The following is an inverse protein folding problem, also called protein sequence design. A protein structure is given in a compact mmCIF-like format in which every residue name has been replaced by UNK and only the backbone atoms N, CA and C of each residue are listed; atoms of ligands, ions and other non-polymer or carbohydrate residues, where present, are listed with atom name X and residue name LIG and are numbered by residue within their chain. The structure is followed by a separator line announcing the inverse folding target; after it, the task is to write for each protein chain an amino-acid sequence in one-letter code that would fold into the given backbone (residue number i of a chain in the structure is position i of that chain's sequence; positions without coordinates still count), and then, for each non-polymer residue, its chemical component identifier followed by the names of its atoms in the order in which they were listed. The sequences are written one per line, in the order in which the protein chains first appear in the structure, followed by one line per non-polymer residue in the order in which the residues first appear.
data_IF_651622955475
#
_entry.id   IF_651622955475
#
_cell.length_a   1.000
_cell.length_b   1.000
_cell.length_c   1.000
_cell.angle_alpha   90.00
_cell.angle_beta   90.00
_cell.angle_gamma   90.00
#
_symmetry.space_group_name_H-M   'P 1'
#
loop_
_entity.id
_entity.type
_entity.pdbx_description
1 polymer ?
#
# COMPACT_ATOMS: atom_id res chain seq x y z
N UNK A 1 20.13 -1.95 -4.00
CA UNK A 1 19.05 -2.38 -3.66
C UNK A 1 18.41 -1.36 -5.00
N UNK A 2 17.40 -1.55 -5.65
CA UNK A 2 16.77 -0.38 -6.33
C UNK A 2 15.68 0.57 -5.62
N UNK A 3 15.27 1.50 -5.67
CA UNK A 3 13.67 2.54 -5.43
C UNK A 3 13.07 2.41 -6.24
N UNK A 4 11.94 2.57 -5.03
CA UNK A 4 10.32 2.32 -5.70
C UNK A 4 9.79 3.26 -4.51
N UNK A 5 8.42 3.71 -5.03
CA UNK A 5 7.14 4.14 -4.42
C UNK A 5 5.80 3.73 -4.82
N UNK A 6 5.35 3.37 -3.66
CA UNK A 6 3.43 2.89 -4.08
C UNK A 6 2.77 4.43 -3.68
N UNK A 7 1.82 4.38 -3.82
CA UNK A 7 0.46 5.74 -4.01
C UNK A 7 -0.22 4.79 -2.53
N UNK A 8 -0.40 5.39 -1.77
CA UNK A 8 -1.67 5.27 -0.73
C UNK A 8 -2.68 6.25 -0.70
N UNK A 9 -4.18 5.88 -0.81
CA UNK A 9 -4.93 6.79 -1.10
C UNK A 9 -5.53 7.11 -2.73
N UNK A 10 -5.88 8.37 -2.70
CA UNK A 10 -6.67 8.65 -4.23
C UNK A 10 -5.65 9.02 -4.98
N UNK A 11 -5.19 7.78 -6.25
CA UNK A 11 -4.33 8.06 -7.28
C UNK A 11 -4.98 8.62 -8.36
N UNK A 12 -6.36 8.78 -8.69
CA UNK A 12 -7.29 9.14 -9.85
C UNK A 12 -7.66 10.30 -10.30
N UNK A 13 -7.03 11.17 -8.99
CA UNK A 13 -7.42 12.47 -8.67
C UNK A 13 -9.07 13.04 -9.11
N UNK A 14 -9.84 12.12 -8.50
CA UNK A 14 -11.34 12.10 -8.80
C UNK A 14 -12.42 12.73 -7.62
N UNK A 15 -11.42 13.64 -7.13
CA UNK A 15 -11.56 14.31 -6.46
C UNK A 15 -11.67 14.34 -4.40
N UNK A 16 -11.14 13.38 -4.13
CA UNK A 16 -10.95 13.04 -2.63
C UNK A 16 -8.85 13.42 -2.39
N UNK A 17 -8.31 13.69 -3.03
CA UNK A 17 -7.19 14.32 -3.25
C UNK A 17 -5.85 14.03 -2.13
N UNK A 18 -6.80 13.01 -1.56
CA UNK A 18 -5.55 12.67 -0.08
C UNK A 18 -4.38 11.75 -0.47
N UNK A 19 -3.55 11.50 -0.73
CA UNK A 19 -2.54 10.53 -1.45
C UNK A 19 -1.26 10.53 -0.63
N UNK A 20 -0.96 9.54 0.08
CA UNK A 20 0.63 9.11 0.29
C UNK A 20 1.82 8.78 -0.60
N UNK A 21 3.07 8.91 -0.20
CA UNK A 21 3.78 8.05 -1.30
C UNK A 21 4.53 7.79 -0.47
N UNK A 22 5.23 6.37 -0.54
CA UNK A 22 5.86 5.51 0.67
C UNK A 22 6.87 4.42 -0.15
N UNK A 23 8.12 5.30 0.15
CA UNK A 23 9.30 5.09 -0.48
C UNK A 23 10.08 3.82 -0.01
N UNK A 24 10.65 3.33 -1.02
CA UNK A 24 11.33 1.70 -0.15
C UNK A 24 12.32 1.14 -1.33
N UNK A 25 13.17 1.12 -0.65
CA UNK A 25 14.60 -0.12 -1.45
C UNK A 25 14.15 -1.28 -1.45
N UNK A 26 14.49 -2.04 -2.42
CA UNK A 26 14.20 -3.60 -2.86
C UNK A 26 15.30 -4.00 -3.55
N UNK A 27 15.91 -5.33 -3.21
CA UNK A 27 16.68 -6.43 -4.09
C UNK A 27 15.99 -6.90 -5.25
N UNK A 28 14.63 -6.84 -5.30
CA UNK A 28 13.73 -7.52 -6.69
C UNK A 28 13.35 -6.44 -7.50
N UNK A 29 13.13 -6.46 -8.78
CA UNK A 29 12.50 -5.48 -9.59
C UNK A 29 10.88 -5.15 -9.25
N UNK A 30 10.71 -4.26 -10.00
CA UNK A 30 9.10 -3.95 -10.43
C UNK A 30 8.13 -5.18 -10.68
N UNK A 31 8.65 -5.71 -11.22
CA UNK A 31 7.55 -6.56 -11.83
C UNK A 31 7.44 -8.08 -11.09
N UNK A 32 8.63 -8.58 -10.23
CA UNK A 32 8.53 -9.48 -9.17
C UNK A 32 7.73 -8.91 -8.17
N UNK A 33 7.96 -7.65 -8.33
CA UNK A 33 7.41 -7.02 -6.49
C UNK A 33 5.53 -7.07 -6.80
N UNK A 34 5.34 -6.52 -8.22
CA UNK A 34 3.81 -6.62 -8.64
C UNK A 34 3.39 -8.08 -8.81
N UNK A 35 4.08 -9.12 -9.20
CA UNK A 35 3.52 -10.53 -9.66
C UNK A 35 3.55 -10.96 -8.03
N UNK A 36 4.64 -10.75 -7.35
CA UNK A 36 4.10 -10.88 -5.78
C UNK A 36 2.73 -10.47 -4.82
N UNK A 37 2.68 -9.44 -5.44
CA UNK A 37 1.29 -8.62 -4.87
C UNK A 37 0.43 -9.50 -5.43
N UNK A 38 0.34 -10.24 -6.50
CA UNK A 38 -0.93 -11.17 -7.06
C UNK A 38 -1.03 -12.15 -6.92
N UNK A 39 0.07 -12.62 -6.63
CA UNK A 39 0.04 -13.89 -5.92
C UNK A 39 -0.26 -14.19 -4.53
N UNK A 40 -0.04 -13.15 -3.38
CA UNK A 40 -0.70 -12.94 -2.04
C UNK A 40 -1.72 -12.86 -2.45
N UNK A 41 -2.42 -12.22 -2.93
CA UNK A 41 -3.95 -11.90 -3.37
C UNK A 41 -4.99 -13.38 -3.79
N UNK A 42 -4.17 -14.26 -4.53
CA UNK A 42 -4.69 -15.54 -5.00
C UNK A 42 -4.71 -16.18 -3.42
N UNK A 43 -3.45 -16.14 -2.48
CA UNK A 43 -3.03 -17.49 -1.92
C UNK A 43 -4.09 -17.22 -0.61
N UNK A 44 -4.08 -15.63 -0.19
CA UNK A 44 -4.51 -15.19 1.18
C UNK A 44 -6.54 -14.85 0.72
N UNK A 45 -6.80 -14.67 -0.60
CA UNK A 45 -8.00 -14.73 -1.34
C UNK A 45 -8.60 -13.08 -0.53
N UNK A 46 -7.32 -12.25 -0.25
CA UNK A 46 -7.26 -10.77 0.00
C UNK A 46 -6.98 -10.20 -1.07
N UNK A 47 -7.65 -8.20 -0.87
CA UNK A 47 -6.96 -7.63 -2.00
C UNK A 47 -6.97 -6.10 -1.32
N UNK A 48 -5.93 -5.54 -1.35
CA UNK A 48 -6.01 -3.87 -1.35
C UNK A 48 -6.20 -3.05 -2.41
N UNK A 49 -6.79 -3.54 -3.60
CA UNK A 49 -7.48 -2.76 -4.13
C UNK A 49 -9.06 -2.98 -5.10
N UNK A 50 -9.48 -1.66 -5.12
CA UNK A 50 -11.03 -1.72 -5.59
C UNK A 50 -11.59 -2.48 -6.65
N UNK A 51 -10.87 -2.97 -7.66
CA UNK A 51 -11.74 -3.99 -8.68
C UNK A 51 -10.26 -4.69 -9.57
N UNK A 52 -10.33 -5.88 -10.05
CA UNK A 52 -9.61 -6.16 -10.63
C UNK A 52 -9.70 -5.93 -12.43
N UNK A 53 -10.54 -4.98 -12.52
CA UNK A 53 -11.08 -4.90 -13.79
C UNK A 53 -11.46 -3.92 -14.39
N UNK A 54 -10.73 -2.46 -14.79
CA UNK A 54 -10.98 -1.67 -14.96
C UNK A 54 -11.06 -1.16 -16.37
N UNK A 55 -11.13 -1.97 -17.70
CA UNK A 55 -10.61 -1.75 -19.30
C UNK A 55 -8.88 -2.37 -19.50
N UNK A 56 -9.09 -3.72 -19.64
CA UNK A 56 -7.63 -4.61 -19.57
C UNK A 56 -7.15 -3.22 -20.54
N UNK A 57 -7.22 -2.70 -21.71
CA UNK A 57 -6.47 -2.34 -22.84
C UNK A 57 -6.01 -0.37 -22.43
N UNK A 58 -6.80 -0.31 -20.94
CA UNK A 58 -6.28 0.99 -20.33
C UNK A 58 -5.31 1.04 -19.33
N UNK A 59 -5.41 0.15 -18.42
CA UNK A 59 -4.78 0.02 -17.07
C UNK A 59 -3.74 -1.27 -16.05
N UNK A 60 -4.14 -2.45 -16.92
CA UNK A 60 -3.69 -3.51 -16.21
C UNK A 60 -3.71 -4.79 -17.46
N UNK A 61 -3.03 -4.85 -18.26
CA UNK A 61 -2.10 -5.82 -19.14
C UNK A 61 -2.17 -6.94 -18.08
N UNK A 62 -1.48 -6.53 -16.98
CA UNK A 62 -0.38 -7.24 -16.03
C UNK A 62 -1.07 -8.30 -15.19
N UNK A 63 -2.43 -7.53 -14.95
CA UNK A 63 -3.52 -8.76 -13.77
C UNK A 63 -3.84 -9.48 -14.89
N UNK A 64 -4.58 -9.57 -15.80
CA UNK A 64 -4.97 -10.26 -16.84
C UNK A 64 -3.91 -11.76 -17.49
N UNK A 65 -2.79 -10.91 -17.64
CA UNK A 65 -1.77 -12.28 -18.31
C UNK A 65 -1.24 -12.82 -16.83
N UNK A 66 -1.16 -11.86 -15.61
CA UNK A 66 -0.81 -13.01 -14.68
C UNK A 66 -2.04 -14.28 -14.26
N UNK A 67 -3.45 -13.56 -14.00
CA UNK A 67 -4.42 -14.45 -13.83
C UNK A 67 -4.53 -15.89 -14.58
N UNK A 68 -4.28 -15.08 -16.30
CA UNK A 68 -4.79 -16.31 -17.28
C UNK A 68 -3.80 -17.18 -17.14
N UNK A 69 -2.49 -17.03 -16.55
CA UNK A 69 -1.60 -18.05 -16.05
C UNK A 69 -1.57 -18.72 -14.72
N UNK A 70 -2.04 -18.10 -13.95
CA UNK A 70 -1.64 -18.44 -12.47
C UNK A 70 -2.87 -18.25 -11.38
N UNK A 71 -3.99 -17.78 -11.87
CA UNK A 71 -4.96 -18.19 -11.02
C UNK A 71 -6.74 -17.51 -10.87
N UNK A 72 -7.25 -18.01 -11.00
CA UNK A 72 -8.72 -17.82 -10.97
C UNK A 72 -8.56 -16.39 -10.30
N UNK A 73 -9.51 -15.25 -10.76
CA UNK A 73 -9.33 -13.82 -10.62
C UNK A 73 -10.58 -14.03 -9.13
N UNK A 74 -11.48 -14.95 -9.55
CA UNK A 74 -12.79 -15.42 -8.60
C UNK A 74 -12.20 -15.72 -7.38
N UNK A 75 -10.89 -16.02 -7.22
CA UNK A 75 -10.19 -16.44 -5.48
C UNK A 75 -9.94 -15.35 -4.58
N UNK A 76 -9.96 -13.92 -5.38
CA UNK A 76 -10.19 -12.85 -4.30
C UNK A 76 -11.53 -12.76 -3.77
N UNK A 77 -11.36 -12.98 -2.52
CA UNK A 77 -13.34 -12.71 -1.98
C UNK A 77 -13.20 -11.69 -0.92
N UNK A 78 -12.13 -11.07 -0.77
CA UNK A 78 -12.29 -9.74 0.44
C UNK A 78 -11.19 -8.82 -0.33
N UNK A 79 -12.04 -7.47 -0.17
CA UNK A 79 -11.20 -6.12 -0.62
C UNK A 79 -11.33 -5.28 0.93
N UNK A 80 -9.86 -4.75 1.17
CA UNK A 80 -10.00 -3.98 2.14
C UNK A 80 -9.22 -2.93 1.82
N UNK A 81 -9.86 -1.67 2.48
CA UNK A 81 -9.43 -0.28 2.50
C UNK A 81 -9.30 0.40 1.23
N UNK A 82 -10.53 -0.31 0.65
CA UNK A 82 -10.79 0.40 -0.87
C UNK A 82 -11.86 1.49 -0.70
N UNK A 83 -12.42 1.41 0.13
CA UNK A 83 -13.61 2.73 -0.35
C UNK A 83 -12.83 4.11 0.54
N UNK A 84 -13.75 5.46 0.65
CA UNK A 84 -12.77 6.44 1.26
C UNK A 84 -13.56 6.60 2.28
N UNK A 85 -12.19 6.64 3.09
CA UNK A 85 -12.78 6.69 4.86
C UNK A 85 -12.90 4.85 5.35
N UNK A 86 -12.21 3.91 4.81
CA UNK A 86 -12.11 2.42 5.02
C UNK A 86 -11.11 2.45 5.93
N UNK A 87 -10.79 2.76 6.79
CA UNK A 87 -9.71 2.76 7.80
C UNK A 87 -9.48 1.24 8.66
N UNK A 88 -10.40 0.36 9.01
CA UNK A 88 -10.84 -0.71 9.73
C UNK A 88 -10.46 -1.75 9.04
N UNK A 89 -9.81 -2.97 9.38
CA UNK A 89 -9.73 -4.52 8.37
C UNK A 89 -11.09 -4.92 9.39
N UNK A 90 -12.04 -5.51 9.15
CA UNK A 90 -12.96 -6.16 9.65
C UNK A 90 -12.26 -7.25 10.28
N UNK A 91 -12.30 -8.26 11.21
CA UNK A 91 -12.09 -9.23 12.13
C UNK A 91 -12.18 -10.50 11.19
N UNK A 92 -12.93 -10.82 10.92
CA UNK A 92 -13.13 -11.82 9.93
C UNK A 92 -12.07 -11.65 8.65
N UNK A 93 -11.68 -10.39 7.90
CA UNK A 93 -10.63 -10.58 7.40
C UNK A 93 -9.39 -10.48 7.81
N UNK A 94 -9.17 -10.29 8.90
CA UNK A 94 -8.13 -10.28 9.85
C UNK A 94 -7.61 -12.22 9.97
N UNK A 95 -8.54 -12.46 10.24
CA UNK A 95 -8.38 -14.20 10.38
C UNK A 95 -7.74 -14.67 9.19
N UNK A 96 -7.96 -14.21 7.79
CA UNK A 96 -7.42 -14.58 6.90
C UNK A 96 -5.73 -14.54 6.54
N UNK A 97 -5.52 -12.98 6.94
CA UNK A 97 -4.16 -12.06 6.99
C UNK A 97 -3.45 -13.69 7.88
N UNK A 98 -3.92 -13.31 9.14
CA UNK A 98 -3.64 -14.69 9.87
C UNK A 98 -3.18 -15.77 9.64
N UNK A 99 -3.93 -16.58 9.11
CA UNK A 99 -3.74 -17.84 8.23
C UNK A 99 -2.89 -17.30 7.46
N UNK A 100 -2.38 -16.53 6.70
CA UNK A 100 -1.53 -16.26 5.67
C UNK A 100 -0.07 -16.35 6.13
N UNK A 101 -0.27 -15.61 7.73
CA UNK A 101 1.27 -15.44 8.49
C UNK A 101 1.61 -14.62 9.47
N UNK A 102 0.36 -13.43 9.21
CA UNK A 102 0.81 -12.28 9.75
C UNK A 102 0.66 -12.09 11.05
N UNK A 103 1.65 -11.18 11.67
CA UNK A 103 2.11 -11.23 12.86
C UNK A 103 1.59 -9.52 13.43
N UNK A 104 1.68 -9.91 14.65
CA UNK A 104 0.20 -8.78 14.94
C UNK A 104 1.52 -7.63 15.63
N UNK A 105 2.73 -7.66 14.93
CA UNK A 105 3.45 -6.42 15.49
C UNK A 105 3.55 -5.08 14.44
N UNK A 106 2.40 -5.09 13.22
CA UNK A 106 2.57 -4.36 12.37
C UNK A 106 1.42 -2.77 12.88
N UNK A 107 1.01 -2.85 13.90
CA UNK A 107 -0.30 -2.12 14.31
C UNK A 107 -0.06 -1.45 15.13
N UNK A 108 -0.08 0.17 15.51
CA UNK A 108 -0.01 0.76 16.75
C UNK A 108 -1.07 0.93 17.90
N UNK A 109 -2.25 0.60 17.00
CA UNK A 109 -3.47 -0.05 17.98
C UNK A 109 -4.07 -1.41 17.82
N UNK A 110 -4.46 -1.64 18.75
CA UNK A 110 -5.08 -2.88 19.89
C UNK A 110 -6.50 -3.08 18.63
N UNK A 111 -6.62 -4.25 18.25
CA UNK A 111 -7.89 -4.87 17.69
C UNK A 111 -9.04 -4.41 18.84
N UNK A 112 -10.09 -3.49 18.56
CA UNK A 112 -11.11 -3.31 19.21
C UNK A 112 -11.74 -4.47 19.75
N UNK A 113 -12.45 -4.54 20.67
CA UNK A 113 -13.68 -5.69 21.47
C UNK A 113 -14.71 -6.63 20.32
N UNK A 114 -14.51 -6.72 19.30
CA UNK A 114 -15.11 -7.23 18.14
C UNK A 114 -13.98 -7.82 17.55
N UNK A 115 -12.76 -7.17 17.99
CA UNK A 115 -11.11 -8.03 16.42
C UNK A 115 -10.78 -7.22 15.33
N UNK A 116 -11.65 -6.29 14.92
CA UNK A 116 -11.56 -5.20 14.27
C UNK A 116 -10.38 -4.61 14.07
N UNK A 117 -9.54 -4.55 13.05
CA UNK A 117 -8.07 -3.51 13.16
C UNK A 117 -8.21 -2.36 12.37
N UNK A 118 -8.00 -1.18 13.44
CA UNK A 118 -7.97 0.05 12.99
C UNK A 118 -6.31 0.02 12.47
N UNK A 119 -6.49 0.64 11.20
CA UNK A 119 -4.84 1.27 10.65
C UNK A 119 -5.07 3.20 10.94
N UNK A 120 -3.98 3.22 12.11
CA UNK A 120 -3.35 4.91 12.04
C UNK A 120 -3.15 5.56 11.07
N UNK A 121 -2.17 4.78 10.25
CA UNK A 121 -1.39 5.77 9.38
C UNK A 121 -1.01 5.03 7.80
N UNK A 122 -0.70 5.15 7.03
CA UNK A 122 -0.18 4.97 5.59
C UNK A 122 1.14 4.36 5.63
N UNK A 123 2.01 4.34 6.79
CA UNK A 123 3.22 3.51 7.59
C UNK A 123 2.80 2.66 8.17
N UNK A 124 1.69 2.36 8.41
CA UNK A 124 1.35 0.55 8.82
C UNK A 124 0.69 -0.02 7.48
N UNK A 125 0.12 0.99 7.18
CA UNK A 125 -0.66 0.11 5.73
C UNK A 125 0.49 -0.35 4.27
N UNK A 126 1.63 0.41 4.77
CA UNK A 126 2.39 0.29 3.87
C UNK A 126 3.60 -1.09 4.02
N UNK A 127 3.59 -1.09 5.73
CA UNK A 127 4.61 -2.50 6.39
C UNK A 127 3.48 -3.94 6.15
N UNK A 128 1.67 -3.39 6.32
CA UNK A 128 1.61 -4.64 6.27
C UNK A 128 1.38 -4.84 4.18
N UNK A 129 1.48 -4.06 3.53
CA UNK A 129 1.73 -4.46 1.94
C UNK A 129 2.99 -4.47 1.95
N UNK A 130 3.88 -4.66 2.22
CA UNK A 130 5.08 -4.76 2.20
C UNK A 130 5.63 -6.66 2.79
N UNK A 131 4.82 -6.78 3.78
CA UNK A 131 4.73 -7.72 4.69
C UNK A 131 4.51 -8.37 3.38
N UNK A 132 2.61 -8.99 3.04
CA UNK A 132 1.92 -9.25 2.15
C UNK A 132 2.54 -9.44 0.74
N UNK A 133 3.51 -8.81 0.01
CA UNK A 133 4.37 -9.37 -1.17
C UNK A 133 5.47 -10.26 -0.70
N UNK A 134 5.97 -9.95 0.50
CA UNK A 134 7.22 -10.85 1.37
C UNK A 134 6.79 -12.29 1.08
N UNK A 135 5.49 -12.08 1.71
CA UNK A 135 5.15 -13.97 1.79
C UNK A 135 4.95 -14.66 1.02
N UNK A 136 5.03 -14.21 -0.41
CA UNK A 136 5.04 -14.65 -2.21
C UNK A 136 6.49 -14.07 -3.01
N UNK A 137 7.67 -13.54 -2.21
CA UNK A 137 8.60 -13.20 -3.02
C UNK A 137 9.93 -14.21 -2.44
N UNK A 138 10.52 -15.18 -2.26
CA UNK A 138 11.19 -15.50 -1.54
C UNK A 138 12.47 -14.67 -1.62
N UNK A 139 13.06 -14.41 -0.61
CA UNK A 139 14.51 -13.62 -0.61
C UNK A 139 14.17 -12.15 -0.62
N UNK A 140 12.66 -11.87 -0.34
CA UNK A 140 12.51 -10.50 -0.20
C UNK A 140 13.05 -9.89 0.59
N UNK A 141 13.81 -8.46 0.22
CA UNK A 141 14.76 -7.60 1.36
C UNK A 141 14.04 -5.92 1.15
N UNK A 142 13.40 -5.51 2.01
CA UNK A 142 13.11 -4.20 1.70
C UNK A 142 14.08 -3.27 2.82
N UNK A 143 13.34 -1.52 2.55
CA UNK A 143 13.76 -0.97 4.05
C UNK A 143 12.67 0.12 3.37
N UNK A 144 12.13 0.71 4.30
CA UNK A 144 11.31 2.08 4.04
C UNK A 144 12.37 3.02 4.53
N UNK A 145 12.38 3.92 3.32
CA UNK A 145 12.87 5.13 3.57
C UNK A 145 12.43 6.22 3.57
N UNK A 146 12.29 6.98 4.66
CA UNK A 146 11.86 8.25 5.12
C UNK A 146 11.72 9.03 3.94
N UNK A 147 10.88 9.55 3.86
CA UNK A 147 10.86 10.08 2.50
C UNK A 147 11.04 12.27 3.48
N UNK A 148 11.47 12.47 4.74
CA UNK A 148 11.28 13.20 5.20
C UNK A 148 13.15 13.39 5.08
N UNK A 149 13.81 13.83 4.10
CA UNK A 149 14.42 14.77 3.74
C UNK A 149 13.98 16.05 4.98
N UNK A 150 15.41 16.59 5.46
CA UNK A 150 14.96 17.46 6.66
C UNK A 150 14.65 18.66 5.82
N UNK A 151 13.55 19.17 5.87
CA UNK A 151 12.90 20.11 5.42
C UNK A 151 14.01 21.65 6.31
N UNK A 152 14.78 22.59 5.61
CA UNK A 152 15.65 23.41 6.22
C UNK A 152 14.44 24.46 6.50
N UNK A 153 13.73 24.69 5.89
CA UNK A 153 13.09 26.16 5.84
C UNK A 153 11.44 25.35 5.75
N UNK A 154 10.61 26.09 6.74
CA UNK A 154 8.80 26.32 7.03
C UNK A 154 8.44 25.14 7.94
N UNK A 155 6.87 25.02 7.58
CA UNK A 155 6.26 24.62 8.50
C UNK A 155 6.08 24.43 10.29
N UNK A 156 6.63 25.48 10.66
CA UNK A 156 6.94 25.94 12.05
C UNK A 156 7.94 25.69 12.67
N UNK A 157 9.09 25.21 11.76
CA UNK A 157 10.03 24.92 11.99
C UNK A 157 10.94 25.81 13.19
N UNK A 158 11.55 25.38 14.65
CA UNK A 158 12.66 26.71 15.30
C UNK A 158 13.70 27.04 15.08
N UNK A 159 14.51 26.47 14.11
CA UNK A 159 15.70 26.69 13.23
C UNK A 159 15.46 28.09 12.38
N UNK A 160 14.69 27.63 11.21
CA UNK A 160 14.01 28.57 10.22
C UNK A 160 12.79 28.46 9.31
N UNK A 161 12.44 28.79 10.41
CA UNK A 161 10.41 29.19 9.85
C UNK A 161 10.25 30.13 9.05
N UNK A 162 10.86 30.48 7.63
CA UNK A 162 10.65 31.51 6.45
C UNK A 162 10.63 30.85 5.30
N UNK A 163 9.76 31.69 4.57
CA UNK A 163 9.54 31.24 3.09
C UNK A 163 10.11 31.41 1.86
N UNK A 164 10.38 30.71 1.17
CA UNK A 164 11.63 31.16 0.11
C UNK A 164 10.78 31.26 -1.42
N UNK A 165 10.76 32.08 -2.36
CA UNK A 165 10.45 32.33 -3.95
C UNK A 165 8.82 32.81 -3.83
N UNK A 166 8.15 32.89 -2.62
CA UNK A 166 6.87 33.00 -2.76
C UNK A 166 6.03 34.45 -4.08
N UNK A 167 6.34 34.77 -4.82
CA UNK A 167 6.51 35.90 -5.89
C UNK A 167 6.98 34.98 -7.07
N UNK A 168 7.69 33.55 -7.29
CA UNK A 168 8.28 33.15 -8.53
C UNK A 168 6.99 32.33 -9.25
N UNK A 169 5.68 32.73 -8.57
CA UNK A 169 4.20 31.75 -9.42
C UNK A 169 3.37 33.00 -8.84
N UNK A 170 3.41 33.10 -10.47
CA UNK A 170 2.25 34.73 -10.61
C UNK A 170 1.39 33.96 -11.99
N UNK A 171 0.31 33.68 -11.91
CA UNK A 171 -0.54 33.79 -12.99
C UNK A 171 -0.11 34.42 -14.82
#
# INVERSE_FOLDING_TARGET
MKEFKFVIGDWSEDGHSRKDYVHFKSNKTADEIREAYWLSCFRSAVAFHHSDLGNYDSYNKFSKDYADKNGNIGAIKHRLLCNYEESVIPAHSMKHLYAFGLTGDMFENLPGEGGDQPLANSEELSKLLLWFIGESLEGFKYELIDNQVECINGFWDKGLNVQFGYGLYYD
#
